data_IF_628204445404
#
_entry.id   IF_628204445404
#
_cell.length_a   1.000
_cell.length_b   1.000
_cell.length_c   1.000
_cell.angle_alpha   90.00
_cell.angle_beta   90.00
_cell.angle_gamma   90.00
#
_symmetry.space_group_name_H-M   'P 1'
#
loop_
_entity.id
_entity.type
_entity.pdbx_description
1 polymer ?
#
# COMPACT_ATOMS: atom_id res chain seq x y z
N UNK A 1 -1.18 10.29 -14.26
CA UNK A 1 -0.91 11.53 -14.04
C UNK A 1 0.68 11.02 -14.03
N UNK A 2 1.35 10.77 -14.92
CA UNK A 2 2.74 9.76 -14.93
C UNK A 2 3.73 11.06 -15.20
N UNK A 3 4.11 11.03 -13.94
CA UNK A 3 5.47 11.93 -13.88
C UNK A 3 6.88 10.93 -14.08
N UNK A 4 6.92 10.86 -15.22
CA UNK A 4 8.71 10.58 -16.07
C UNK A 4 9.77 11.31 -15.92
N UNK A 5 10.71 10.95 -15.02
CA UNK A 5 11.87 11.63 -14.89
C UNK A 5 12.97 11.05 -15.32
N UNK A 6 13.92 11.71 -16.30
CA UNK A 6 15.17 11.69 -17.21
C UNK A 6 15.68 11.81 -16.41
N UNK A 7 16.94 10.63 -16.61
CA UNK A 7 18.43 11.22 -17.21
C UNK A 7 18.74 12.64 -16.78
N UNK A 8 20.19 12.42 -16.21
CA UNK A 8 21.11 13.55 -15.90
C UNK A 8 22.77 13.03 -16.10
N UNK A 9 22.79 12.34 -16.81
CA UNK A 9 24.30 12.23 -16.87
C UNK A 9 25.02 13.36 -17.61
N UNK A 10 26.05 14.08 -16.39
CA UNK A 10 27.11 15.18 -16.63
C UNK A 10 28.11 14.44 -16.98
N UNK A 11 28.62 14.75 -18.05
CA UNK A 11 29.80 14.23 -18.41
C UNK A 11 30.84 15.82 -18.33
N UNK A 12 31.57 15.52 -17.55
CA UNK A 12 32.58 16.62 -16.93
C UNK A 12 34.35 16.18 -17.08
N UNK A 13 35.38 16.20 -17.33
CA UNK A 13 35.57 17.09 -18.53
C UNK A 13 37.09 16.92 -19.05
N UNK A 14 37.22 16.93 -20.17
CA UNK A 14 38.97 16.72 -20.74
C UNK A 14 39.19 17.95 -19.65
N UNK A 15 40.90 17.65 -19.09
CA UNK A 15 41.65 18.53 -18.51
C UNK A 15 43.19 18.18 -19.09
N UNK A 16 43.45 17.86 -19.84
CA UNK A 16 44.86 18.27 -20.34
C UNK A 16 45.66 19.53 -19.95
N UNK A 17 46.59 18.94 -19.57
CA UNK A 17 48.41 19.86 -19.09
C UNK A 17 48.94 19.19 -18.23
N UNK A 18 50.39 19.79 -18.36
CA UNK A 18 51.37 20.56 -19.50
C UNK A 18 52.53 19.04 -20.02
N UNK A 19 52.71 19.43 -20.89
CA UNK A 19 54.08 18.89 -21.56
C UNK A 19 54.76 19.37 -20.92
N UNK A 20 55.78 19.02 -20.56
CA UNK A 20 57.18 19.44 -19.88
C UNK A 20 58.12 20.06 -20.93
N UNK A 21 58.75 20.68 -21.79
CA UNK A 21 59.64 20.91 -22.59
C UNK A 21 60.77 20.62 -22.12
N UNK A 22 61.46 19.88 -23.12
CA UNK A 22 63.03 19.16 -22.72
C UNK A 22 63.77 20.75 -23.00
N UNK A 23 64.93 20.95 -22.11
CA UNK A 23 66.01 21.89 -22.23
C UNK A 23 66.56 21.69 -24.04
N UNK A 24 67.31 22.16 -24.50
CA UNK A 24 68.39 22.00 -25.49
C UNK A 24 69.51 21.87 -25.06
N UNK A 25 70.43 20.44 -25.18
CA UNK A 25 71.10 20.03 -24.20
C UNK A 25 72.63 20.53 -25.29
N UNK A 26 73.29 21.72 -25.16
CA UNK A 26 74.44 21.75 -25.55
C UNK A 26 75.63 21.25 -25.90
N UNK A 27 76.33 21.05 -27.36
CA UNK A 27 77.27 20.39 -27.05
C UNK A 27 78.16 20.19 -26.00
N UNK A 28 78.83 19.18 -25.76
CA UNK A 28 79.48 19.05 -24.30
C UNK A 28 81.42 18.64 -25.53
N UNK A 29 82.26 19.33 -25.20
CA UNK A 29 83.60 19.27 -25.97
C UNK A 29 84.52 18.12 -25.59
N UNK A 30 84.74 17.61 -26.73
CA UNK A 30 85.66 16.61 -26.40
C UNK A 30 86.94 17.28 -25.39
N UNK A 31 87.32 16.62 -24.10
CA UNK A 31 88.11 16.62 -23.74
C UNK A 31 89.13 15.27 -23.73
N UNK A 32 90.10 15.62 -24.58
CA UNK A 32 90.91 14.36 -24.79
C UNK A 32 91.20 13.06 -23.62
N UNK A 33 91.36 12.27 -23.56
CA UNK A 33 91.55 11.17 -22.75
C UNK A 33 92.61 10.88 -22.75
N UNK A 34 93.38 10.51 -21.53
CA UNK A 34 94.94 9.79 -21.33
C UNK A 34 94.84 8.66 -21.78
N UNK A 35 95.68 7.92 -22.54
CA UNK A 35 95.98 7.32 -22.77
C UNK A 35 97.30 6.36 -21.71
N UNK A 36 96.12 4.90 -21.19
CA UNK A 36 96.56 4.46 -20.33
C UNK A 36 96.26 3.85 -19.06
N UNK A 37 94.90 3.44 -18.79
CA UNK A 37 94.34 2.85 -17.76
C UNK A 37 93.81 1.57 -17.87
N UNK A 38 94.41 0.56 -17.45
CA UNK A 38 93.83 -0.68 -17.18
C UNK A 38 92.43 -0.95 -17.79
N UNK A 39 92.33 -2.14 -18.80
CA UNK A 39 91.10 -2.31 -19.20
C UNK A 39 90.28 -3.16 -18.33
N UNK A 40 90.99 -3.85 -17.12
CA UNK A 40 90.15 -4.24 -16.26
C UNK A 40 89.56 -3.28 -15.35
N UNK A 41 90.04 -2.18 -14.86
CA UNK A 41 89.09 -1.00 -13.76
C UNK A 41 88.29 -0.77 -15.02
N UNK A 42 88.14 -0.29 -15.81
CA UNK A 42 87.12 0.14 -16.62
C UNK A 42 85.77 -1.03 -16.90
N UNK A 43 86.17 -2.58 -16.73
CA UNK A 43 85.19 -3.11 -16.81
C UNK A 43 84.35 -3.47 -15.34
N UNK A 44 85.58 -3.11 -14.39
CA UNK A 44 84.60 -3.12 -12.72
C UNK A 44 83.89 -2.07 -12.56
N UNK A 45 84.50 -0.87 -12.95
CA UNK A 45 83.43 0.51 -13.02
C UNK A 45 82.48 0.43 -13.74
N UNK A 46 82.11 -0.37 -15.07
CA UNK A 46 81.04 -0.33 -15.49
C UNK A 46 80.09 -1.58 -15.20
N UNK A 47 80.43 -2.29 -14.25
CA UNK A 47 80.13 -3.30 -13.30
C UNK A 47 79.16 -2.68 -12.79
N UNK A 48 79.52 -2.03 -11.61
CA UNK A 48 79.16 -1.02 -10.86
C UNK A 48 78.02 -0.07 -10.99
N UNK A 49 78.28 0.59 -12.11
CA UNK A 49 77.40 1.91 -12.91
C UNK A 49 76.12 0.44 -13.55
N UNK A 50 76.28 -1.04 -13.80
CA UNK A 50 74.91 -1.48 -13.75
C UNK A 50 74.32 -2.07 -12.87
N UNK A 51 74.61 -2.36 -12.23
CA UNK A 51 74.55 -2.58 -10.67
C UNK A 51 73.40 -1.56 -10.02
N UNK A 52 73.93 -0.28 -9.93
CA UNK A 52 73.34 0.69 -9.65
C UNK A 52 72.01 1.15 -10.47
N UNK A 53 72.54 1.04 -11.51
CA UNK A 53 71.06 1.45 -12.29
C UNK A 53 70.11 0.43 -12.47
N UNK A 54 70.38 -0.97 -12.33
CA UNK A 54 69.48 -1.69 -12.02
C UNK A 54 68.40 -1.75 -10.87
N UNK A 55 69.62 -1.11 -9.90
CA UNK A 55 68.60 -1.03 -8.06
C UNK A 55 67.99 0.13 -8.34
N UNK A 56 68.23 1.05 -9.26
CA UNK A 56 67.41 2.59 -9.06
C UNK A 56 65.82 2.08 -9.98
N UNK A 57 65.90 1.09 -10.93
CA UNK A 57 64.58 0.45 -11.15
C UNK A 57 63.91 -0.38 -10.78
N UNK A 58 64.79 -0.90 -9.52
CA UNK A 58 63.76 -1.67 -9.19
C UNK A 58 63.05 -0.97 -7.90
N UNK A 59 64.23 0.24 -7.33
CA UNK A 59 63.63 1.07 -6.36
C UNK A 59 61.73 1.36 -7.18
N UNK A 60 62.61 2.29 -7.84
CA UNK A 60 61.21 2.75 -9.54
C UNK A 60 59.91 1.92 -9.09
N UNK A 61 60.57 0.75 -9.82
CA UNK A 61 59.39 -0.31 -9.93
C UNK A 61 58.93 -0.65 -8.54
N UNK A 62 59.11 -0.85 -7.54
CA UNK A 62 58.87 -1.07 -5.81
C UNK A 62 57.93 -0.14 -5.33
N UNK A 63 58.41 1.15 -5.61
CA UNK A 63 57.50 2.33 -5.52
C UNK A 63 56.42 2.60 -6.09
N UNK A 64 56.21 2.28 -7.65
CA UNK A 64 54.83 1.73 -8.59
C UNK A 64 53.69 1.04 -7.92
N UNK A 65 54.67 -0.15 -7.53
CA UNK A 65 53.85 -1.59 -7.10
C UNK A 65 53.23 -0.77 -5.95
N UNK A 66 53.84 -0.01 -4.69
CA UNK A 66 53.31 0.07 -3.50
C UNK A 66 52.19 1.42 -3.99
N UNK A 67 52.07 2.14 -4.83
CA UNK A 67 51.41 3.22 -4.86
C UNK A 67 50.05 2.87 -5.77
N UNK A 68 50.34 1.47 -6.71
CA UNK A 68 49.24 0.61 -7.10
C UNK A 68 48.46 0.07 -6.08
N UNK A 69 49.24 -0.56 -4.85
CA UNK A 69 48.55 -1.48 -3.66
C UNK A 69 47.98 -0.74 -2.86
N UNK A 70 48.35 0.77 -2.71
CA UNK A 70 47.90 1.61 -1.76
C UNK A 70 46.05 2.02 -2.57
N UNK A 71 46.31 2.45 -3.71
CA UNK A 71 45.18 2.59 -4.47
C UNK A 71 44.03 1.52 -4.34
N UNK A 72 44.66 0.09 -4.82
CA UNK A 72 43.87 -0.98 -4.58
C UNK A 72 42.94 -1.20 -3.08
N UNK A 73 43.44 -0.75 -2.25
CA UNK A 73 43.79 -1.08 -0.66
C UNK A 73 42.16 0.18 -0.87
N UNK A 74 42.48 1.34 -1.03
CA UNK A 74 41.41 2.65 -1.22
C UNK A 74 40.44 2.48 -1.59
N UNK A 75 40.42 1.99 -3.03
CA UNK A 75 38.96 0.98 -3.78
C UNK A 75 38.79 0.27 -3.06
N UNK A 76 39.08 -0.77 -2.33
CA UNK A 76 38.56 -1.92 -1.42
C UNK A 76 37.74 -1.17 -0.16
N UNK A 77 38.33 -0.67 0.45
CA UNK A 77 37.89 0.36 1.50
C UNK A 77 36.44 1.09 1.18
N UNK A 78 36.45 1.66 -0.12
CA UNK A 78 35.04 2.40 -1.15
C UNK A 78 34.22 1.34 -1.13
N UNK A 79 34.59 -0.04 -1.22
CA UNK A 79 33.42 -1.27 -1.72
C UNK A 79 33.35 -1.51 -0.88
N UNK A 80 33.88 -1.52 0.54
CA UNK A 80 33.49 -2.61 1.35
C UNK A 80 32.31 -1.30 2.29
N UNK A 81 32.39 0.15 1.90
CA UNK A 81 31.64 1.11 2.67
C UNK A 81 30.16 0.77 1.69
N UNK A 82 30.56 0.83 0.91
CA UNK A 82 29.51 0.90 -0.06
C UNK A 82 28.46 -0.35 0.40
N UNK A 83 28.76 -1.97 0.27
CA UNK A 83 28.42 -2.73 0.70
C UNK A 83 27.91 -2.91 1.45
N UNK A 84 27.81 -2.57 3.13
CA UNK A 84 27.87 -2.21 4.40
C UNK A 84 26.43 -1.49 4.14
N UNK A 85 26.48 0.11 3.95
CA UNK A 85 25.37 0.91 3.32
C UNK A 85 24.11 0.02 2.43
N UNK A 86 24.57 -0.70 1.71
CA UNK A 86 23.33 -1.48 0.63
C UNK A 86 22.94 -2.64 1.73
N UNK A 87 23.63 -2.67 2.24
CA UNK A 87 22.71 -4.08 3.37
C UNK A 87 22.27 -3.56 4.73
N UNK A 88 22.39 -2.00 4.96
CA UNK A 88 21.63 -1.26 5.59
C UNK A 88 20.37 -1.32 5.22
N UNK A 89 20.64 -0.68 3.81
CA UNK A 89 19.22 -0.24 3.22
C UNK A 89 18.31 -1.07 2.60
N UNK A 90 18.66 -2.54 2.39
CA UNK A 90 18.04 -4.17 2.09
C UNK A 90 17.34 -4.26 3.67
N UNK A 91 18.01 -3.68 4.59
CA UNK A 91 17.35 -4.50 5.89
C UNK A 91 16.24 -3.60 6.45
N UNK A 92 16.40 -2.21 5.94
CA UNK A 92 15.51 -1.43 6.10
C UNK A 92 13.84 -1.57 4.92
N UNK A 93 14.14 -2.04 3.94
CA UNK A 93 13.46 -2.42 2.89
C UNK A 93 12.68 -3.76 3.31
N UNK A 94 13.41 -4.36 3.87
CA UNK A 94 12.62 -6.01 4.31
C UNK A 94 12.03 -5.76 5.82
N UNK A 95 12.02 -4.63 6.81
CA UNK A 95 11.28 -4.03 7.95
C UNK A 95 10.28 -3.87 7.02
N UNK A 96 10.06 -2.88 6.08
CA UNK A 96 8.89 -2.20 5.58
C UNK A 96 8.02 -3.01 4.51
N UNK A 97 8.58 -4.30 4.17
CA UNK A 97 8.19 -5.22 3.06
C UNK A 97 7.27 -5.79 4.28
N UNK A 98 7.65 -6.61 5.36
CA UNK A 98 7.21 -7.26 6.69
C UNK A 98 6.01 -6.47 7.07
N UNK A 99 5.76 -5.19 7.23
CA UNK A 99 4.53 -3.98 7.93
C UNK A 99 3.91 -4.05 6.90
N UNK A 100 4.33 -3.78 6.02
CA UNK A 100 3.24 -3.63 4.54
C UNK A 100 2.26 -5.13 3.91
N UNK A 101 3.43 -6.03 4.37
CA UNK A 101 2.55 -7.72 4.60
C UNK A 101 1.54 -8.11 5.51
N UNK A 102 1.47 -7.30 7.08
CA UNK A 102 0.89 -7.12 8.22
C UNK A 102 -0.22 -6.56 8.09
N UNK A 103 -0.07 -4.74 7.22
CA UNK A 103 -1.31 -4.03 6.96
C UNK A 103 -2.02 -4.65 6.06
N UNK A 104 -1.98 -5.33 4.75
CA UNK A 104 -2.63 -5.83 3.58
C UNK A 104 -3.46 -7.05 4.46
N UNK A 105 -2.75 -8.25 5.50
CA UNK A 105 -3.39 -8.99 5.73
C UNK A 105 -4.90 -8.56 7.14
N UNK A 106 -3.76 -7.76 7.51
CA UNK A 106 -5.06 -7.12 8.42
C UNK A 106 -6.51 -6.59 7.64
N UNK A 107 -6.21 -5.54 6.51
CA UNK A 107 -7.07 -5.13 5.96
C UNK A 107 -8.41 -6.30 4.87
N UNK A 108 -7.09 -7.38 4.60
CA UNK A 108 -8.02 -8.23 4.26
C UNK A 108 -9.05 -9.07 5.04
N UNK A 109 -8.57 -9.34 5.99
CA UNK A 109 -9.86 -9.85 6.97
C UNK A 109 -10.77 -8.94 7.86
N UNK A 110 -10.74 -7.20 7.35
CA UNK A 110 -11.37 -6.11 7.59
C UNK A 110 -12.71 -6.58 6.99
N UNK A 111 -12.05 -6.44 5.35
CA UNK A 111 -13.14 -6.55 3.99
C UNK A 111 -13.94 -7.85 4.51
N UNK A 112 -13.32 -8.80 4.68
CA UNK A 112 -13.63 -10.20 4.89
C UNK A 112 -14.59 -10.14 6.16
N UNK A 113 -14.57 -9.51 6.95
CA UNK A 113 -15.67 -9.08 8.35
C UNK A 113 -16.79 -8.17 8.15
N UNK A 114 -16.61 -7.31 6.98
CA UNK A 114 -17.72 -6.24 6.43
C UNK A 114 -18.35 -7.23 5.38
N UNK A 115 -18.04 -7.99 4.59
CA UNK A 115 -18.82 -8.81 3.87
C UNK A 115 -19.77 -9.27 4.30
N UNK A 116 -19.16 -10.25 5.27
CA UNK A 116 -20.01 -11.51 6.17
C UNK A 116 -21.31 -10.35 6.75
N UNK A 117 -21.00 -8.82 7.59
CA UNK A 117 -22.12 -8.03 7.77
C UNK A 117 -23.07 -8.00 6.73
N UNK A 118 -22.42 -7.35 5.47
CA UNK A 118 -23.47 -6.85 4.36
C UNK A 118 -24.35 -8.07 4.05
N UNK A 119 -24.09 -9.48 4.21
CA UNK A 119 -24.78 -10.40 3.64
C UNK A 119 -25.74 -10.58 5.17
N UNK A 120 -25.42 -10.32 6.06
CA UNK A 120 -26.23 -10.73 7.15
C UNK A 120 -27.58 -9.26 7.14
N UNK A 121 -27.19 -8.23 6.60
CA UNK A 121 -27.93 -7.10 6.10
C UNK A 121 -28.87 -6.96 5.00
N UNK A 122 -28.79 -7.77 4.02
CA UNK A 122 -29.44 -8.08 3.05
C UNK A 122 -30.31 -9.44 3.56
N UNK A 123 -29.80 -10.34 4.47
CA UNK A 123 -30.54 -11.47 4.71
C UNK A 123 -32.08 -10.83 5.71
N UNK A 124 -31.78 -9.48 6.35
CA UNK A 124 -32.85 -8.79 7.54
C UNK A 124 -32.86 -7.99 6.76
N UNK A 125 -33.04 -7.06 5.60
CA UNK A 125 -33.62 -6.41 4.49
C UNK A 125 -34.78 -7.00 4.07
N UNK A 126 -34.37 -8.94 3.76
CA UNK A 126 -35.07 -10.07 3.15
C UNK A 126 -36.40 -10.11 4.04
N UNK A 127 -35.72 -10.61 5.35
CA UNK A 127 -37.08 -10.89 6.11
C UNK A 127 -37.86 -9.65 6.38
N UNK A 128 -37.51 -8.56 6.33
CA UNK A 128 -37.95 -7.45 6.69
C UNK A 128 -39.44 -7.55 5.52
N UNK A 129 -38.80 -7.35 4.14
CA UNK A 129 -40.25 -7.25 3.34
C UNK A 129 -40.91 -8.54 3.07
N UNK A 130 -40.75 -9.26 3.59
CA UNK A 130 -41.60 -10.59 3.47
C UNK A 130 -42.37 -10.28 5.18
N UNK A 131 -41.66 -9.71 5.90
CA UNK A 131 -43.01 -9.32 6.70
C UNK A 131 -43.56 -8.26 6.53
N UNK A 132 -43.64 -7.19 5.63
CA UNK A 132 -44.33 -6.34 5.32
C UNK A 132 -45.49 -6.94 4.40
N UNK A 133 -45.30 -7.60 3.41
CA UNK A 133 -46.27 -8.80 2.43
C UNK A 133 -47.07 -9.03 3.45
N UNK A 134 -46.56 -9.91 4.65
CA UNK A 134 -47.66 -10.52 5.01
C UNK A 134 -48.77 -9.99 6.13
N UNK A 135 -47.40 -8.30 6.59
CA UNK A 135 -48.54 -8.09 6.90
C UNK A 135 -50.05 -7.07 6.10
N UNK A 136 -49.34 -6.80 4.84
CA UNK A 136 -50.11 -6.32 4.08
C UNK A 136 -51.35 -7.58 3.46
N UNK A 137 -50.83 -8.72 3.47
CA UNK A 137 -52.18 -9.89 3.16
C UNK A 137 -52.99 -10.53 4.67
N UNK A 138 -52.22 -10.36 5.55
CA UNK A 138 -52.97 -9.74 6.90
C UNK A 138 -53.91 -9.15 7.05
N UNK A 139 -53.99 -7.71 6.46
CA UNK A 139 -54.58 -6.40 6.56
C UNK A 139 -55.89 -6.52 5.77
N UNK A 140 -55.29 -7.06 4.24
CA UNK A 140 -56.27 -7.05 3.25
C UNK A 140 -57.84 -8.60 3.70
N UNK A 141 -58.12 -8.76 4.71
CA UNK A 141 -58.56 -9.64 5.29
C UNK A 141 -59.70 -8.83 6.07
N UNK A 142 -58.91 -7.70 6.81
CA UNK A 142 -59.54 -7.01 7.73
C UNK A 142 -60.23 -5.44 7.07
N UNK A 143 -61.42 -5.29 7.83
CA UNK A 143 -62.40 -4.35 7.39
C UNK A 143 -62.32 -2.79 8.36
N UNK A 144 -61.52 -2.08 8.01
CA UNK A 144 -61.80 -1.02 8.97
C UNK A 144 -62.73 -0.26 9.18
N UNK A 145 -63.70 0.13 10.04
CA UNK A 145 -65.31 0.58 9.91
C UNK A 145 -64.55 2.23 11.34
N UNK A 146 -65.05 3.29 10.44
CA UNK A 146 -64.57 4.54 10.90
C UNK A 146 -65.72 4.89 11.33
N UNK A 147 -66.26 5.47 12.33
CA UNK A 147 -66.97 6.65 12.82
C UNK A 147 -67.99 5.78 13.94
N UNK A 148 -67.78 4.44 14.12
CA UNK A 148 -68.77 4.19 15.42
C UNK A 148 -68.72 4.55 16.63
N UNK A 149 -69.78 4.87 16.96
CA UNK A 149 -70.31 5.47 18.34
C UNK A 149 -69.39 4.71 19.65
N UNK A 150 -68.63 5.17 20.51
CA UNK A 150 -67.95 4.68 21.26
C UNK A 150 -68.56 4.18 22.15
N UNK A 151 -69.83 3.94 22.49
CA UNK A 151 -70.96 3.71 22.86
C UNK A 151 -71.51 2.65 22.80
N UNK A 152 -70.99 1.69 21.60
CA UNK A 152 -70.92 0.20 21.36
C UNK A 152 -69.80 -0.32 22.42
N UNK A 153 -70.36 -1.05 22.99
CA UNK A 153 -69.83 -2.15 24.51
C UNK A 153 -69.40 -2.88 23.86
N UNK A 154 -67.96 -3.75 23.89
CA UNK A 154 -66.82 -4.52 23.43
C UNK A 154 -67.95 -5.52 22.86
N UNK A 155 -68.91 -6.36 24.28
CA UNK A 155 -69.69 -7.57 24.01
C UNK A 155 -70.47 -7.15 23.00
N UNK A 156 -71.00 -5.77 22.51
CA UNK A 156 -71.71 -6.07 21.41
C UNK A 156 -71.38 -6.09 20.35
N UNK A 157 -69.77 -5.24 19.96
CA UNK A 157 -69.25 -5.46 18.70
C UNK A 157 -69.12 -6.24 17.99
N UNK A 158 -69.52 -7.60 17.65
CA UNK A 158 -69.60 -8.59 16.52
C UNK A 158 -71.28 -9.25 16.37
N UNK A 159 -72.17 -8.87 17.18
CA UNK A 159 -73.24 -8.80 16.79
C UNK A 159 -73.56 -7.58 16.09
N UNK A 160 -73.54 -6.27 16.45
CA UNK A 160 -73.58 -4.94 15.91
C UNK A 160 -73.09 -5.38 14.14
N UNK A 161 -71.94 -5.26 14.27
CA UNK A 161 -71.16 -5.68 13.30
C UNK A 161 -71.66 -6.84 12.04
N UNK A 162 -72.29 -7.90 12.30
CA UNK A 162 -73.09 -8.94 12.05
C UNK A 162 -74.19 -8.20 11.18
N UNK A 163 -74.88 -7.61 12.21
CA UNK A 163 -76.36 -7.30 12.18
C UNK A 163 -75.73 -6.09 11.20
N UNK A 164 -75.24 -5.07 11.04
CA UNK A 164 -74.96 -3.91 10.22
C UNK A 164 -74.03 -4.66 8.67
N UNK A 165 -73.49 -5.95 8.64
CA UNK A 165 -72.85 -6.20 7.25
C UNK A 165 -74.40 -6.71 6.74
N UNK A 166 -75.17 -7.90 7.75
CA UNK A 166 -76.47 -8.24 7.06
C UNK A 166 -77.20 -7.56 6.77
N UNK A 167 -77.46 -5.91 7.41
CA UNK A 167 -78.14 -4.82 6.59
C UNK A 167 -77.57 -4.25 5.18
N UNK A 168 -76.30 -4.56 5.30
CA UNK A 168 -75.87 -3.92 4.29
C UNK A 168 -75.21 -4.41 3.19
N UNK A 169 -74.99 -5.57 3.35
CA UNK A 169 -74.86 -7.12 2.21
C UNK A 169 -76.19 -7.78 1.86
N UNK A 170 -76.81 -7.76 2.65
CA UNK A 170 -78.01 -8.68 2.40
C UNK A 170 -77.87 -10.10 2.91
N UNK A 171 -78.97 -10.65 3.57
CA UNK A 171 -78.81 -12.42 4.18
C UNK A 171 -78.35 -13.38 2.85
N UNK A 172 -77.97 -13.42 2.36
CA UNK A 172 -77.77 -13.89 1.21
C UNK A 172 -76.02 -14.25 1.33
N UNK A 173 -75.49 -13.14 1.94
CA UNK A 173 -73.77 -12.82 1.54
C UNK A 173 -73.46 -13.62 2.87
N UNK A 174 -74.17 -13.46 4.35
CA UNK A 174 -73.97 -14.09 5.53
C UNK A 174 -73.78 -15.45 5.56
N UNK A 175 -73.63 -16.53 5.15
CA UNK A 175 -73.11 -17.36 4.75
C UNK A 175 -71.80 -17.70 4.03
N UNK A 176 -71.43 -16.70 3.69
CA UNK A 176 -70.19 -16.38 2.58
C UNK A 176 -68.53 -15.94 3.38
N UNK A 177 -69.09 -15.67 4.91
CA UNK A 177 -68.04 -14.78 5.36
C UNK A 177 -68.48 -14.76 6.98
N UNK A 178 -67.14 -15.88 7.93
CA UNK A 178 -67.08 -15.20 9.64
C UNK A 178 -66.30 -14.55 9.83
N UNK A 179 -67.34 -13.11 10.69
CA UNK A 179 -66.40 -12.62 11.93
C UNK A 179 -65.32 -13.34 12.45
N UNK A 180 -64.06 -13.31 12.52
CA UNK A 180 -63.30 -14.26 13.08
C UNK A 180 -62.89 -13.20 14.67
N UNK A 181 -62.98 -11.94 14.15
CA UNK A 181 -62.75 -11.12 15.60
C UNK A 181 -63.00 -9.91 15.60
N UNK A 182 -63.80 -8.76 16.55
CA UNK A 182 -63.83 -7.58 16.14
C UNK A 182 -63.65 -6.82 17.63
N UNK A 183 -62.81 -5.77 17.26
CA UNK A 183 -61.75 -5.01 18.34
C UNK A 183 -61.61 -3.67 17.83
N UNK A 184 -61.90 -2.65 19.05
CA UNK A 184 -61.28 -1.05 18.53
C UNK A 184 -59.41 -0.96 18.23
N UNK A 185 -59.71 0.15 17.60
CA UNK A 185 -57.66 -0.07 17.37
C UNK A 185 -57.52 0.70 18.40
N UNK A 186 -55.60 -0.18 19.29
CA UNK A 186 -55.50 0.24 20.38
C UNK A 186 -56.10 0.43 21.96
N UNK A 187 -57.14 0.09 21.99
CA UNK A 187 -57.96 -0.38 23.58
C UNK A 187 -58.13 0.86 23.90
N UNK A 188 -57.45 1.72 23.68
CA UNK A 188 -57.50 3.31 24.41
C UNK A 188 -58.34 3.90 23.97
N UNK A 189 -59.73 4.62 24.77
CA UNK A 189 -60.56 5.54 24.42
C UNK A 189 -59.90 6.85 24.11
N UNK A 190 -60.34 7.61 22.89
CA UNK A 190 -60.43 8.70 22.19
C UNK A 190 -60.61 9.94 23.57
N UNK A 191 -59.65 10.64 23.41
CA UNK A 191 -59.70 12.32 24.62
C UNK A 191 -61.22 12.40 23.83
N UNK A 192 -62.23 12.91 25.13
CA UNK A 192 -63.41 14.12 24.92
C UNK A 192 -63.12 14.95 23.53
N UNK A 193 -64.02 14.89 22.77
CA UNK A 193 -64.11 15.54 21.23
C UNK A 193 -63.16 15.05 20.47
N UNK A 194 -62.27 14.44 20.74
CA UNK A 194 -61.77 13.23 19.33
C UNK A 194 -62.39 12.51 18.51
N UNK A 195 -61.92 12.13 17.24
CA UNK A 195 -63.18 11.11 16.41
C UNK A 195 -62.84 9.69 17.36
N UNK A 196 -63.73 8.99 16.97
CA UNK A 196 -64.09 7.99 17.21
C UNK A 196 -63.04 6.73 16.87
N UNK A 197 -61.97 6.13 17.37
CA UNK A 197 -61.52 5.40 17.43
C UNK A 197 -61.55 4.10 16.34
N UNK A 198 -61.28 3.50 14.83
CA UNK A 198 -61.53 2.69 14.26
C UNK A 198 -61.68 1.67 14.51
#
# INVERSE_FOLDING_TARGET
>A
MERSHRFGLTKTGCHGGPQKAEPPIKGREHAALPEGLDQRAVALLAGDCAVTAVDLDLKTLLGEVCNSLLEIDSKTDTIINQLDHMGDCLDKHDYRLGHLEQHVSEAENGVSAHKEQLLNLETVLAVKAKNQDLEACSRWINICVLGLPESTSLTLNEEYSESMLRAVVGDRLTELFIVECVHRFQGLRPPLGAQPTP
#
